data_IF_152507212441
#
_entry.id   IF_152507212441
#
_cell.length_a   1.000
_cell.length_b   1.000
_cell.length_c   1.000
_cell.angle_alpha   90.00
_cell.angle_beta   90.00
_cell.angle_gamma   90.00
#
_symmetry.space_group_name_H-M   'P 1'
#
loop_
_entity.id
_entity.type
_entity.pdbx_description
1 polymer ?
#
# COMPACT_ATOMS: atom_id res chain seq x y z
N UNK A 1 -33.22 -59.59 20.96
CA UNK A 1 -33.11 -59.36 19.74
C UNK A 1 -34.26 -58.48 19.41
N UNK A 2 -33.86 -57.69 18.17
CA UNK A 2 -33.42 -57.87 17.22
C UNK A 2 -32.36 -57.27 16.46
N UNK A 3 -31.96 -57.18 15.58
CA UNK A 3 -30.47 -56.55 14.86
C UNK A 3 -31.51 -55.97 13.76
N UNK A 4 -30.87 -54.67 13.48
CA UNK A 4 -31.42 -53.99 12.16
C UNK A 4 -30.19 -52.95 11.59
N UNK A 5 -29.55 -53.66 10.28
CA UNK A 5 -28.51 -53.44 9.67
C UNK A 5 -29.17 -52.29 8.77
N UNK A 6 -28.65 -51.17 8.42
CA UNK A 6 -28.23 -50.55 6.91
C UNK A 6 -27.20 -49.38 7.36
N UNK A 7 -26.14 -49.29 6.20
CA UNK A 7 -24.92 -48.38 6.35
C UNK A 7 -25.46 -46.88 5.41
N UNK A 8 -24.70 -46.07 5.11
CA UNK A 8 -23.85 -44.89 6.15
C UNK A 8 -24.37 -43.49 5.35
N UNK A 9 -24.60 -42.68 6.04
CA UNK A 9 -24.73 -41.38 5.59
C UNK A 9 -24.20 -40.08 6.29
N UNK A 10 -22.84 -39.95 5.33
CA UNK A 10 -22.15 -39.00 4.74
C UNK A 10 -22.93 -37.49 5.23
N UNK A 11 -22.73 -37.00 6.42
CA UNK A 11 -23.11 -35.64 6.63
C UNK A 11 -21.56 -34.95 7.49
N UNK A 12 -20.62 -34.82 7.10
CA UNK A 12 -19.10 -33.94 7.41
C UNK A 12 -19.68 -32.36 6.94
N UNK A 13 -20.69 -31.84 7.34
CA UNK A 13 -20.73 -30.61 6.80
C UNK A 13 -19.49 -29.58 7.72
N UNK A 14 -18.46 -29.37 6.81
CA UNK A 14 -17.23 -28.28 6.88
C UNK A 14 -17.70 -27.44 6.97
N UNK A 15 -16.98 -26.34 7.60
CA UNK A 15 -16.98 -25.00 7.76
C UNK A 15 -15.90 -24.65 7.00
N UNK A 16 -15.83 -24.87 5.98
CA UNK A 16 -14.96 -24.39 4.60
C UNK A 16 -15.09 -22.44 4.48
N UNK A 17 -14.78 -21.87 5.98
CA UNK A 17 -14.80 -20.08 5.45
C UNK A 17 -14.15 -19.75 7.07
N UNK A 18 -12.95 -19.55 6.61
CA UNK A 18 -12.24 -18.44 7.31
C UNK A 18 -10.59 -18.94 6.53
N UNK A 19 -10.06 -19.13 5.13
CA UNK A 19 -8.68 -19.02 4.90
C UNK A 19 -8.73 -17.65 4.49
N UNK A 20 -8.30 -16.63 5.34
CA UNK A 20 -8.40 -15.16 5.01
C UNK A 20 -6.48 -15.86 4.98
N UNK A 21 -6.11 -16.38 4.34
CA UNK A 21 -4.46 -16.08 3.75
C UNK A 21 -4.27 -14.34 3.04
N UNK A 22 -4.41 -13.57 4.19
CA UNK A 22 -3.45 -12.47 3.37
C UNK A 22 -2.09 -13.30 3.65
N UNK A 23 -1.85 -14.56 2.67
CA UNK A 23 -0.35 -14.59 2.07
C UNK A 23 0.13 -13.45 2.16
N UNK A 24 0.45 -12.50 3.09
CA UNK A 24 1.25 -11.43 2.88
C UNK A 24 2.82 -12.15 1.47
N UNK A 25 2.59 -11.28 0.43
CA UNK A 25 3.45 -11.60 -0.56
C UNK A 25 4.72 -11.25 -0.19
N UNK A 26 5.96 -11.91 -0.11
CA UNK A 26 7.06 -11.90 0.53
C UNK A 26 7.91 -10.53 0.11
N UNK A 27 7.13 -9.63 1.17
CA UNK A 27 7.92 -8.24 0.39
C UNK A 27 9.53 -8.41 0.08
N UNK A 28 9.69 -8.46 -1.45
CA UNK A 28 10.79 -8.57 -1.89
C UNK A 28 12.16 -8.00 -1.10
N UNK A 29 13.14 -8.51 -0.76
CA UNK A 29 13.67 -7.50 0.29
C UNK A 29 15.13 -6.58 -0.06
N UNK A 30 15.08 -7.11 -1.48
CA UNK A 30 15.87 -6.10 -2.42
C UNK A 30 14.99 -4.60 -2.67
N UNK A 31 13.51 -4.87 -2.82
CA UNK A 31 12.70 -3.97 -3.33
C UNK A 31 13.15 -1.91 -2.21
N UNK A 32 13.14 -0.92 -2.86
CA UNK A 32 13.91 0.16 -2.38
C UNK A 32 12.62 0.26 -0.90
N UNK A 33 13.11 0.35 0.31
CA UNK A 33 12.39 0.64 1.79
C UNK A 33 11.93 2.58 1.55
N UNK A 34 10.76 3.04 1.92
CA UNK A 34 10.51 4.70 2.10
C UNK A 34 11.53 4.84 3.33
N UNK A 35 12.04 4.28 4.25
CA UNK A 35 13.03 4.70 5.68
C UNK A 35 14.35 4.67 4.45
N UNK A 36 14.77 4.11 3.70
CA UNK A 36 16.22 3.84 3.25
C UNK A 36 16.60 5.56 3.03
N UNK A 37 17.78 5.92 3.30
CA UNK A 37 18.36 7.17 2.89
C UNK A 37 18.84 6.90 1.58
N UNK A 38 17.83 7.59 0.81
CA UNK A 38 18.32 8.33 -0.55
C UNK A 38 17.04 7.74 -1.10
N UNK A 39 16.10 6.81 -1.15
CA UNK A 39 15.25 6.34 -1.90
C UNK A 39 14.28 7.47 -2.08
N UNK A 40 13.42 7.57 -2.94
CA UNK A 40 12.88 8.93 -2.96
C UNK A 40 11.50 8.08 -3.18
N UNK A 41 10.12 8.63 -2.71
CA UNK A 41 8.82 7.41 -2.70
C UNK A 41 7.87 8.28 -3.55
N UNK A 42 7.02 7.68 -4.06
CA UNK A 42 5.63 8.32 -4.40
C UNK A 42 4.56 7.48 -4.35
N UNK A 43 3.81 7.83 -3.48
CA UNK A 43 2.36 6.53 -3.35
C UNK A 43 1.01 7.69 -3.28
N UNK A 44 0.05 6.81 -3.88
CA UNK A 44 -1.26 7.10 -3.60
C UNK A 44 -2.13 6.68 -2.56
N UNK A 45 -2.59 7.60 -1.85
CA UNK A 45 -3.35 7.69 -0.92
C UNK A 45 -5.09 8.02 -1.40
N UNK A 46 -6.00 6.55 -0.48
CA UNK A 46 -6.93 7.05 -0.50
C UNK A 46 -7.74 8.22 0.13
N UNK A 47 -8.62 9.02 -0.02
CA UNK A 47 -9.58 10.06 1.01
C UNK A 47 -10.59 10.05 0.57
N UNK A 48 -11.35 10.55 1.40
CA UNK A 48 -13.25 10.63 1.89
C UNK A 48 -13.52 11.05 0.49
N UNK A 49 -14.64 10.13 -0.13
CA UNK A 49 -15.85 11.03 -0.94
C UNK A 49 -15.13 10.43 -2.80
N UNK A 50 -14.39 8.75 -2.34
CA UNK A 50 -13.95 8.54 -3.85
C UNK A 50 -12.69 9.42 -4.15
N UNK A 51 -11.95 10.34 -3.50
CA UNK A 51 -10.45 10.96 -3.76
C UNK A 51 -9.37 9.96 -3.59
N UNK A 52 -8.44 10.96 -4.24
CA UNK A 52 -6.94 10.36 -3.82
C UNK A 52 -6.41 11.54 -3.47
N UNK A 53 -5.07 11.10 -2.49
CA UNK A 53 -4.19 12.05 -2.58
C UNK A 53 -2.59 11.58 -3.15
N UNK A 54 -1.74 12.45 -3.18
CA UNK A 54 -0.37 11.98 -4.08
C UNK A 54 0.68 11.97 -2.97
N UNK A 55 1.19 11.07 -2.11
CA UNK A 55 2.36 11.48 -0.99
C UNK A 55 3.45 10.97 -1.68
N UNK A 56 4.63 12.43 -2.05
CA UNK A 56 5.64 12.02 -2.22
C UNK A 56 7.01 12.35 -1.21
N UNK A 57 8.20 11.60 -0.99
CA UNK A 57 9.06 12.57 -0.16
C UNK A 57 10.87 11.64 -0.22
N UNK A 58 11.34 11.86 0.71
CA UNK A 58 12.87 11.01 0.53
C UNK A 58 13.18 10.57 1.61
N UNK A 59 13.57 9.36 1.57
CA UNK A 59 14.18 8.43 2.85
C UNK A 59 15.07 9.45 3.28
N UNK A 60 15.28 9.15 5.06
CA UNK A 60 16.21 10.27 5.33
C UNK A 60 16.80 9.09 6.65
N UNK A 61 16.51 7.48 6.42
CA UNK A 61 16.70 6.66 7.52
C UNK A 61 16.06 6.68 8.81
N UNK A 62 15.01 7.36 8.70
CA UNK A 62 14.31 7.26 10.10
C UNK A 62 13.10 6.43 9.07
N UNK A 63 12.00 5.72 10.69
CA UNK A 63 10.92 5.06 10.22
C UNK A 63 9.54 5.59 9.65
N UNK A 64 9.45 6.64 9.93
CA UNK A 64 8.62 7.97 9.34
C UNK A 64 9.27 9.16 8.50
N UNK A 65 9.53 8.50 7.58
CA UNK A 65 10.46 10.09 7.20
C UNK A 65 9.36 11.40 6.71
N UNK A 66 9.68 12.66 6.68
CA UNK A 66 9.15 13.32 6.13
C UNK A 66 8.62 13.21 5.00
N UNK A 67 7.13 13.57 4.45
CA UNK A 67 6.25 13.49 3.40
C UNK A 67 5.31 14.86 2.74
N UNK A 68 5.37 15.08 2.20
CA UNK A 68 4.59 16.24 0.90
C UNK A 68 3.19 15.31 0.70
N UNK A 69 2.12 15.92 0.86
CA UNK A 69 0.64 15.66 0.53
C UNK A 69 0.10 16.38 -0.35
N UNK A 70 -0.57 15.95 -1.54
CA UNK A 70 -1.09 16.55 -3.00
C UNK A 70 -2.62 16.51 -2.54
N UNK A 71 -3.43 17.31 -3.00
CA UNK A 71 -5.08 16.66 -2.87
C UNK A 71 -6.06 17.19 -1.90
N UNK A 72 -7.17 16.54 -1.76
CA UNK A 72 -7.66 15.44 -2.50
C UNK A 72 -7.71 16.00 -4.18
N UNK A 73 -7.79 15.09 -5.06
CA UNK A 73 -7.86 14.80 -6.53
C UNK A 73 -8.33 13.72 -7.22
N UNK A 74 -9.38 13.37 -8.43
CA UNK A 74 -9.47 12.43 -9.17
C UNK A 74 -8.64 11.53 -9.89
N UNK A 75 -8.90 10.20 -9.51
CA UNK A 75 -8.06 9.12 -10.28
C UNK A 75 -7.24 9.55 -11.06
N UNK A 76 -7.77 9.73 -12.47
CA UNK A 76 -7.06 10.00 -13.37
C UNK A 76 -6.20 11.53 -12.94
N UNK A 77 -6.49 12.96 -12.36
CA UNK A 77 -5.16 12.83 -11.71
C UNK A 77 -4.21 13.09 -10.97
N UNK A 78 -4.67 11.79 -10.30
CA UNK A 78 -3.34 11.52 -8.75
C UNK A 78 -2.61 10.12 -10.08
N UNK A 79 -3.35 9.43 -11.24
CA UNK A 79 -2.38 8.80 -12.10
C UNK A 79 -1.37 9.60 -12.69
N UNK A 80 -1.48 10.64 -13.15
CA UNK A 80 -1.14 11.63 -14.02
C UNK A 80 -0.24 11.89 -13.53
N UNK A 81 -0.03 12.62 -12.34
CA UNK A 81 1.09 13.28 -11.38
C UNK A 81 1.53 12.42 -10.81
N UNK A 82 1.05 10.92 -10.51
CA UNK A 82 2.24 10.03 -9.81
C UNK A 82 3.32 9.58 -11.01
N UNK A 83 2.70 9.68 -12.14
CA UNK A 83 3.54 9.42 -13.22
C UNK A 83 4.68 10.59 -13.55
N UNK A 84 4.23 11.38 -13.51
CA UNK A 84 5.37 12.74 -13.60
C UNK A 84 6.11 12.67 -12.36
N UNK A 85 5.64 12.22 -11.37
CA UNK A 85 6.51 12.65 -10.32
C UNK A 85 7.71 11.54 -10.40
N UNK A 86 7.10 9.81 -11.03
CA UNK A 86 8.14 9.16 -11.35
C UNK A 86 8.89 9.37 -12.32
N UNK A 87 8.95 10.15 -12.93
CA UNK A 87 9.88 10.32 -14.23
C UNK A 87 10.95 11.34 -13.92
N UNK A 88 10.59 12.51 -12.74
CA UNK A 88 11.26 13.63 -12.04
C UNK A 88 11.91 12.42 -10.90
N UNK A 89 11.57 11.93 -9.98
CA UNK A 89 12.68 10.90 -9.09
C UNK A 89 13.77 10.10 -10.09
N UNK A 90 12.94 9.45 -11.51
CA UNK A 90 14.45 8.99 -12.18
C UNK A 90 15.32 9.86 -12.70
N UNK A 91 15.15 11.24 -12.69
CA UNK A 91 16.43 12.13 -13.38
C UNK A 91 16.82 12.71 -11.97
N UNK A 92 16.32 12.97 -11.31
CA UNK A 92 17.11 13.45 -9.76
C UNK A 92 18.04 12.73 -9.06
N UNK A 93 19.43 12.96 -9.33
CA UNK A 93 20.54 11.89 -9.09
C UNK A 93 20.48 11.68 -7.37
N UNK A 94 19.95 12.70 -6.48
CA UNK A 94 19.39 11.92 -5.02
C UNK A 94 18.73 11.14 -4.87
N UNK A 95 18.20 10.61 -5.86
CA UNK A 95 17.07 9.57 -5.62
C UNK A 95 17.99 7.79 -6.14
N UNK A 96 18.40 7.47 -5.23
CA UNK A 96 19.13 6.11 -5.49
C UNK A 96 18.36 5.40 -5.91
N UNK A 97 17.30 5.03 -4.89
CA UNK A 97 16.23 4.21 -5.70
C UNK A 97 14.93 4.87 -5.43
N UNK A 98 13.69 4.36 -6.58
CA UNK A 98 12.57 4.96 -6.17
C UNK A 98 11.63 3.63 -5.93
N UNK A 99 10.66 4.41 -5.02
CA UNK A 99 9.97 3.43 -4.22
C UNK A 99 8.15 3.97 -4.85
N UNK A 100 7.96 3.55 -5.77
CA UNK A 100 6.39 3.80 -6.42
C UNK A 100 5.18 3.00 -6.10
N UNK A 101 3.88 3.38 -5.73
CA UNK A 101 2.53 2.95 -5.44
C UNK A 101 1.44 3.75 -5.88
N UNK A 102 0.86 2.85 -6.91
CA UNK A 102 0.01 3.12 -7.62
C UNK A 102 -1.10 3.22 -6.83
N UNK A 103 -2.31 3.81 -6.89
CA UNK A 103 -3.80 3.92 -6.77
C UNK A 103 -4.46 1.94 -6.55
N UNK A 104 -3.98 1.63 -7.26
CA UNK A 104 -4.68 -0.43 -6.73
C UNK A 104 -3.59 -0.36 -5.63
N UNK A 105 -2.96 -0.12 -5.15
CA UNK A 105 -2.07 -0.60 -3.90
C UNK A 105 -2.55 0.61 -2.93
N UNK A 106 -3.14 1.65 -3.44
CA UNK A 106 -3.23 2.76 -2.02
C UNK A 106 -3.68 2.15 -1.19
N UNK A 107 -2.99 2.78 0.23
CA UNK A 107 -3.97 2.61 1.62
C UNK A 107 -4.51 3.90 2.01
N UNK A 108 -4.93 3.90 2.85
CA UNK A 108 -5.70 4.77 3.75
C UNK A 108 -4.93 6.28 3.87
N UNK A 109 -4.35 7.28 3.66
CA UNK A 109 -3.37 8.40 3.55
C UNK A 109 -3.12 8.83 4.98
N UNK A 110 -1.93 8.74 5.41
CA UNK A 110 -1.64 9.04 6.59
C UNK A 110 -2.22 10.77 7.03
N UNK A 111 -2.38 10.55 8.33
CA UNK A 111 -2.64 11.88 8.72
C UNK A 111 -1.66 13.25 8.87
N UNK A 112 -1.94 14.15 8.20
CA UNK A 112 -0.84 15.23 8.01
C UNK A 112 0.40 15.36 9.23
N UNK A 113 1.38 15.36 9.00
CA UNK A 113 2.00 16.27 9.97
C UNK A 113 2.24 17.44 10.60
N UNK A 114 1.92 18.08 11.35
CA UNK A 114 1.84 19.31 11.69
C UNK A 114 3.39 20.19 11.27
N UNK A 115 2.78 20.80 10.85
CA UNK A 115 4.20 22.05 10.51
C UNK A 115 5.11 22.35 11.53
N UNK A 116 6.53 22.31 12.08
CA UNK A 116 7.00 22.63 13.26
C UNK A 116 6.61 24.27 13.26
N UNK A 117 6.35 24.27 14.39
CA UNK A 117 5.69 25.93 14.70
C UNK A 117 6.96 26.83 15.05
N UNK A 118 7.32 27.87 13.77
CA UNK A 118 8.33 28.56 14.36
C UNK A 118 8.12 30.05 15.21
#
# INVERSE_FOLDING_TARGET
MPRFAVAPALLLLAPLALVACVEGMPADPTAPKISQRGTCFAYVGTEPGGQFSLITGKGDGTLAPAAQKVGPMSADKVDAALAHEIEVMQVMPECLAVYARNRAAAQPAPAPVPAPAG
#
